data_IF_646632755266
#
_entry.id   IF_646632755266
#
_cell.length_a   1.000
_cell.length_b   1.000
_cell.length_c   1.000
_cell.angle_alpha   90.00
_cell.angle_beta   90.00
_cell.angle_gamma   90.00
#
_symmetry.space_group_name_H-M   'P 1'
#
loop_
_entity.id
_entity.type
_entity.pdbx_description
1 polymer ?
#
# COMPACT_ATOMS: atom_id res chain seq x y z
N UNK A 1 -25.37 5.86 4.60
CA UNK A 1 -24.96 4.88 5.97
C UNK A 1 -23.12 4.64 5.82
N UNK A 2 -23.11 4.76 7.56
CA UNK A 2 -21.52 5.58 8.21
C UNK A 2 -20.96 4.17 8.13
N UNK A 3 -19.88 3.87 7.27
CA UNK A 3 -19.02 2.78 7.66
C UNK A 3 -18.32 2.94 8.89
N UNK A 4 -18.70 1.23 9.60
CA UNK A 4 -18.05 0.98 10.96
C UNK A 4 -16.37 1.39 10.90
N UNK A 5 -15.72 1.05 9.43
CA UNK A 5 -14.06 1.35 9.66
C UNK A 5 -13.78 3.18 9.77
N UNK A 6 -14.97 3.93 9.17
CA UNK A 6 -14.56 4.86 9.31
C UNK A 6 -15.28 6.09 10.56
N UNK A 7 -16.01 5.34 11.62
CA UNK A 7 -16.03 5.56 12.44
C UNK A 7 -14.70 5.50 13.30
N UNK A 8 -14.10 4.48 13.46
CA UNK A 8 -12.92 3.75 14.12
C UNK A 8 -11.84 4.82 13.79
N UNK A 9 -11.28 4.99 12.56
CA UNK A 9 -10.78 6.16 12.08
C UNK A 9 -10.86 7.25 12.68
N UNK A 10 -11.99 8.07 12.42
CA UNK A 10 -11.92 9.34 12.93
C UNK A 10 -12.35 9.35 14.78
N UNK A 11 -12.50 8.36 15.46
CA UNK A 11 -12.36 8.29 16.29
C UNK A 11 -10.55 8.05 17.35
N UNK A 12 -9.95 7.52 16.36
CA UNK A 12 -8.27 7.73 16.41
C UNK A 12 -8.04 8.50 16.37
N UNK A 13 -8.18 9.47 15.22
CA UNK A 13 -7.69 10.73 15.01
C UNK A 13 -7.86 11.72 16.13
N UNK A 14 -9.07 11.59 16.39
CA UNK A 14 -9.55 12.54 17.11
C UNK A 14 -8.96 12.58 19.14
N UNK A 15 -8.88 11.30 19.17
CA UNK A 15 -7.82 11.12 20.33
C UNK A 15 -6.52 11.54 20.27
N UNK A 16 -6.21 11.12 19.42
CA UNK A 16 -4.32 11.43 19.11
C UNK A 16 -4.40 13.24 19.07
N UNK A 17 -4.97 14.09 18.25
CA UNK A 17 -5.09 14.79 17.19
C UNK A 17 -5.46 15.69 19.26
N UNK A 18 -6.32 15.42 20.07
CA UNK A 18 -6.67 15.95 21.30
C UNK A 18 -5.33 16.08 22.88
N UNK A 19 -4.86 14.64 22.56
CA UNK A 19 -3.70 14.61 23.12
C UNK A 19 -2.34 15.54 22.52
N UNK A 20 -2.06 15.50 21.72
CA UNK A 20 -1.57 16.56 21.47
C UNK A 20 -1.37 18.06 21.72
N UNK A 21 -2.61 18.30 21.24
CA UNK A 21 -3.05 19.41 21.77
C UNK A 21 -3.30 20.00 23.13
N UNK A 22 -3.56 19.14 23.93
CA UNK A 22 -3.39 19.11 25.33
C UNK A 22 -1.75 19.64 25.80
N UNK A 23 -1.29 18.60 25.11
CA UNK A 23 0.33 18.97 25.27
C UNK A 23 1.25 19.83 25.33
N UNK A 24 1.03 20.46 23.87
CA UNK A 24 0.90 21.90 23.53
C UNK A 24 0.30 22.85 24.15
N UNK A 25 -1.16 23.06 24.77
CA UNK A 25 -1.41 23.87 25.16
C UNK A 25 -0.77 24.04 27.09
N UNK A 26 -0.43 22.69 27.17
CA UNK A 26 0.20 22.62 28.83
C UNK A 26 1.86 23.37 28.29
N UNK A 27 2.19 22.91 27.50
CA UNK A 27 3.74 22.88 27.12
C UNK A 27 4.03 25.00 26.96
N UNK A 28 3.01 25.60 26.43
CA UNK A 28 2.54 26.44 26.08
C UNK A 28 2.27 27.83 26.81
N UNK A 29 1.34 27.43 28.08
CA UNK A 29 1.49 28.07 29.22
C UNK A 29 2.08 27.89 30.01
N UNK A 30 3.05 26.84 30.40
CA UNK A 30 4.27 26.83 31.20
C UNK A 30 5.13 27.68 30.77
N UNK A 31 6.08 28.17 29.31
CA UNK A 31 6.26 28.73 28.86
C UNK A 31 5.95 30.01 28.77
N UNK A 32 4.67 30.64 28.48
CA UNK A 32 3.97 31.69 28.96
C UNK A 32 4.69 32.33 30.35
N UNK A 33 4.10 31.64 31.39
CA UNK A 33 4.48 31.72 33.06
C UNK A 33 5.77 31.75 33.26
N UNK A 34 6.74 31.03 32.54
CA UNK A 34 8.12 31.29 33.22
C UNK A 34 8.78 32.43 32.07
N UNK A 35 8.37 32.90 31.39
CA UNK A 35 8.82 34.26 30.56
C UNK A 35 8.08 35.53 31.17
N UNK A 36 6.78 35.27 31.36
CA UNK A 36 6.04 36.62 32.33
C UNK A 36 7.10 36.56 34.03
N UNK A 37 7.15 35.29 34.45
CA UNK A 37 7.87 35.28 36.01
C UNK A 37 9.38 36.18 35.55
N UNK A 38 9.81 35.72 34.73
CA UNK A 38 11.47 36.42 34.39
C UNK A 38 11.02 37.82 33.92
N UNK A 39 10.37 38.20 33.14
CA UNK A 39 9.86 39.27 33.26
C UNK A 39 9.97 40.59 34.10
N UNK A 40 9.05 39.88 34.87
CA UNK A 40 8.29 40.67 36.21
C UNK A 40 9.65 40.81 37.05
N UNK A 41 10.71 39.54 37.01
CA UNK A 41 11.73 39.37 37.77
C UNK A 41 12.62 40.67 37.36
N UNK A 42 12.92 40.60 36.24
CA UNK A 42 14.14 42.13 35.72
C UNK A 42 13.49 43.11 36.34
N UNK A 43 12.28 43.56 36.07
CA UNK A 43 11.43 44.87 36.27
C UNK A 43 11.28 45.09 37.90
N UNK A 44 11.41 44.16 38.46
CA UNK A 44 11.40 44.35 40.05
C UNK A 44 13.07 44.55 40.54
N UNK A 45 13.80 43.57 39.56
CA UNK A 45 15.06 44.02 40.15
C UNK A 45 15.95 45.39 39.51
N UNK A 46 15.22 46.14 38.74
CA UNK A 46 15.48 47.43 38.40
C UNK A 46 15.40 48.00 39.41
N UNK A 47 13.83 48.34 39.93
CA UNK A 47 13.09 48.74 40.56
C UNK A 47 13.48 48.43 42.12
N UNK A 48 13.94 47.76 42.60
CA UNK A 48 14.07 46.93 43.97
C UNK A 48 15.11 48.04 44.89
N UNK A 49 15.82 48.69 44.51
CA UNK A 49 16.45 50.14 44.90
C UNK A 49 15.20 50.97 45.65
N UNK A 50 14.41 51.22 44.92
CA UNK A 50 13.57 52.26 45.39
C UNK A 50 11.95 51.75 46.02
N UNK A 51 12.28 50.44 46.16
CA UNK A 51 11.04 50.06 47.14
C UNK A 51 11.60 49.81 48.56
N UNK A 52 10.50 50.83 49.07
CA UNK A 52 10.66 50.81 50.87
C UNK A 52 10.56 49.63 51.47
N UNK A 53 11.23 48.78 51.31
CA UNK A 53 11.13 47.29 52.01
C UNK A 53 11.65 47.09 53.26
N UNK A 54 11.05 46.48 54.20
CA UNK A 54 11.69 46.11 55.20
C UNK A 54 13.18 45.15 55.49
N UNK A 55 13.88 46.21 56.43
CA UNK A 55 15.54 46.07 56.20
C UNK A 55 15.52 45.43 58.14
N UNK A 56 15.66 44.15 58.14
CA UNK A 56 16.00 43.60 59.52
C UNK A 56 17.37 44.56 59.99
N UNK A 57 18.50 44.33 59.65
CA UNK A 57 19.62 45.05 59.36
C UNK A 57 19.93 46.30 60.09
N UNK A 58 18.86 47.06 59.46
CA UNK A 58 18.76 48.80 60.32
C UNK A 58 17.75 49.01 60.47
N UNK A 59 16.86 48.13 60.93
CA UNK A 59 15.38 47.89 61.81
C UNK A 59 14.59 49.52 61.33
N UNK A 60 14.77 49.04 59.87
CA UNK A 60 13.72 49.83 59.08
C UNK A 60 12.15 49.01 58.40
N UNK A 61 11.08 49.57 59.53
CA UNK A 61 10.18 49.01 58.95
C UNK A 61 9.00 48.60 57.49
N UNK A 62 9.88 49.33 56.82
CA UNK A 62 9.36 49.42 55.70
C UNK A 62 8.03 50.80 55.12
N UNK A 63 7.84 50.72 54.43
CA UNK A 63 6.52 51.09 53.74
C UNK A 63 5.68 50.50 53.19
N UNK A 64 5.08 49.36 53.86
CA UNK A 64 3.60 48.62 52.70
C UNK A 64 3.07 49.13 51.91
N UNK A 65 2.33 50.07 52.18
CA UNK A 65 1.27 51.15 51.36
C UNK A 65 1.91 51.14 50.05
N UNK A 66 3.20 51.46 50.25
CA UNK A 66 3.99 52.46 49.00
C UNK A 66 4.60 50.89 47.99
N UNK A 67 4.75 50.05 48.90
CA UNK A 67 4.88 48.04 47.60
C UNK A 67 3.85 48.03 47.55
N UNK A 68 2.66 47.78 48.05
CA UNK A 68 0.91 47.81 47.58
C UNK A 68 0.46 48.79 46.61
N UNK A 69 0.99 49.81 46.50
CA UNK A 69 0.46 50.68 45.17
C UNK A 69 1.64 50.26 44.15
N UNK A 70 2.82 50.08 44.22
CA UNK A 70 3.55 49.46 43.28
C UNK A 70 3.00 48.63 42.45
N UNK A 71 2.66 47.63 43.05
CA UNK A 71 2.01 46.11 43.00
C UNK A 71 1.29 46.04 42.53
N UNK A 72 -0.07 47.02 42.62
CA UNK A 72 -0.74 47.45 41.98
C UNK A 72 -0.77 47.99 40.39
N UNK A 73 -0.01 49.00 40.48
CA UNK A 73 0.37 49.35 39.15
C UNK A 73 1.10 48.26 38.17
N UNK A 74 1.81 47.48 38.83
CA UNK A 74 2.42 46.52 37.93
C UNK A 74 1.47 45.65 37.53
N UNK A 75 0.61 45.25 38.50
CA UNK A 75 -0.55 44.59 38.41
C UNK A 75 -1.16 44.71 36.91
N UNK A 76 -1.72 45.95 37.36
CA UNK A 76 -2.86 46.74 36.55
C UNK A 76 -1.84 46.79 34.69
N UNK A 77 -0.57 46.88 34.41
CA UNK A 77 -0.03 46.91 33.46
C UNK A 77 -0.36 45.63 33.06
N UNK A 78 0.27 44.17 33.61
CA UNK A 78 -0.02 42.94 33.95
C UNK A 78 -1.03 42.47 32.95
N UNK A 79 -2.33 42.90 33.56
CA UNK A 79 -3.70 42.54 33.24
C UNK A 79 -3.59 43.58 31.63
N UNK A 80 -3.29 45.04 31.54
CA UNK A 80 -3.61 45.17 30.01
C UNK A 80 -2.49 44.29 29.09
N UNK A 81 -1.37 43.60 29.54
CA UNK A 81 -1.08 42.74 28.62
C UNK A 81 -1.60 41.43 28.39
N UNK A 82 -2.60 41.01 29.29
CA UNK A 82 -3.15 39.99 29.56
C UNK A 82 -1.93 38.35 29.75
N UNK A 83 -1.05 38.77 30.84
CA UNK A 83 -0.71 38.14 31.37
C UNK A 83 -1.12 36.98 32.04
N UNK A 84 -0.42 35.65 32.74
CA UNK A 84 -0.98 34.75 33.04
C UNK A 84 -0.81 34.75 34.63
N UNK A 85 0.40 36.00 34.88
CA UNK A 85 1.31 36.11 36.26
C UNK A 85 1.11 37.17 36.91
N UNK A 86 -0.03 37.30 38.15
CA UNK A 86 -0.05 38.83 39.11
C UNK A 86 1.04 38.23 40.12
N UNK A 87 1.69 39.61 40.61
CA UNK A 87 2.05 39.49 41.94
C UNK A 87 1.40 39.70 43.13
N UNK A 88 1.39 38.81 44.06
CA UNK A 88 0.78 38.84 45.12
C UNK A 88 1.06 39.63 46.61
N UNK A 89 2.66 39.44 46.61
CA UNK A 89 3.69 40.33 47.73
C UNK A 89 4.91 40.03 47.29
N UNK A 90 5.69 41.65 47.47
CA UNK A 90 6.81 41.75 47.53
C UNK A 90 7.58 41.50 48.83
N UNK A 91 8.16 40.81 49.91
CA UNK A 91 8.87 40.99 51.02
C UNK A 91 9.89 40.27 50.89
N UNK A 92 10.74 40.70 52.16
CA UNK A 92 12.23 40.23 52.83
C UNK A 92 11.46 38.86 53.64
N UNK A 93 10.73 38.43 53.86
CA UNK A 93 10.35 37.15 54.09
C UNK A 93 10.01 36.06 53.47
N UNK A 94 10.64 34.75 53.51
CA UNK A 94 10.16 33.88 52.87
C UNK A 94 8.66 33.52 52.60
N UNK A 95 8.16 33.33 51.93
CA UNK A 95 6.45 33.60 51.40
C UNK A 95 5.91 31.80 51.69
N UNK A 96 4.92 31.49 52.57
CA UNK A 96 4.23 29.89 52.40
C UNK A 96 3.81 29.69 50.96
N UNK A 97 3.83 30.01 50.33
CA UNK A 97 3.38 29.84 48.36
C UNK A 97 4.69 28.93 48.15
N UNK A 98 3.56 28.09 47.22
CA UNK A 98 4.97 27.28 46.11
C UNK A 98 5.42 28.36 45.20
N UNK A 99 4.79 28.95 44.42
CA UNK A 99 4.83 29.95 43.42
C UNK A 99 5.64 31.12 43.91
N UNK A 100 6.71 30.93 44.06
CA UNK A 100 7.67 32.72 44.31
C UNK A 100 8.98 32.71 43.69
N UNK A 101 9.81 33.61 43.51
CA UNK A 101 10.93 33.87 43.06
C UNK A 101 12.06 34.81 44.00
N UNK A 102 12.97 34.43 44.07
CA UNK A 102 14.34 34.55 44.85
C UNK A 102 14.99 35.74 44.18
N UNK A 103 15.07 36.77 44.53
CA UNK A 103 15.76 37.91 44.02
C UNK A 103 16.65 38.08 44.54
N UNK A 104 17.75 38.15 44.71
CA UNK A 104 19.23 38.49 45.37
C UNK A 104 19.92 40.13 44.80
N UNK A 105 19.49 41.20 45.85
CA UNK A 105 20.07 42.54 45.92
C UNK A 105 21.43 42.42 46.40
N UNK A 106 22.12 43.63 46.53
CA UNK A 106 23.73 43.60 46.99
C UNK A 106 23.85 43.28 48.37
N UNK A 107 22.22 43.64 49.15
CA UNK A 107 22.95 43.11 50.61
C UNK A 107 21.54 42.49 51.23
N UNK A 108 20.19 42.01 50.22
CA UNK A 108 19.34 41.63 50.62
C UNK A 108 18.73 41.07 49.69
N UNK A 109 17.63 39.60 50.37
CA UNK A 109 16.75 38.61 49.88
C UNK A 109 15.78 39.19 49.52
N UNK A 110 14.96 39.16 48.05
CA UNK A 110 13.46 39.59 48.38
C UNK A 110 12.78 38.54 47.70
N UNK A 111 11.43 38.23 48.06
CA UNK A 111 10.75 37.34 47.41
C UNK A 111 9.99 37.68 46.73
N UNK A 112 9.23 37.29 45.75
CA UNK A 112 8.25 37.85 44.73
C UNK A 112 7.27 36.64 44.86
N UNK A 113 6.08 36.90 45.21
CA UNK A 113 4.98 35.63 45.39
C UNK A 113 4.34 36.33 44.13
N UNK A 114 3.61 34.94 43.75
CA UNK A 114 2.74 35.29 42.27
C UNK A 114 1.10 34.17 42.59
N UNK A 115 0.40 35.37 41.53
CA UNK A 115 -1.28 34.16 41.27
C UNK A 115 -0.55 33.44 39.90
N UNK A 116 -0.89 32.50 39.45
CA UNK A 116 -0.63 31.71 38.00
C UNK A 116 -1.97 31.31 38.07
N UNK A 117 -1.94 31.39 36.83
CA UNK A 117 -3.36 31.20 35.93
C UNK A 117 -2.66 30.32 34.81
N UNK A 118 -3.12 28.94 35.50
CA UNK A 118 -2.70 27.81 34.71
C UNK A 118 -4.01 27.17 33.71
N UNK A 119 -5.02 27.81 33.30
CA UNK A 119 -6.50 27.72 32.88
C UNK A 119 -5.97 26.97 31.35
N UNK A 120 -6.37 26.53 30.90
CA UNK A 120 -6.61 25.95 29.63
C UNK A 120 -7.50 26.84 29.07
N UNK A 121 -7.67 27.31 27.32
CA UNK A 121 -8.31 28.19 26.65
C UNK A 121 -9.18 26.92 26.28
N UNK A 122 -10.93 26.63 26.64
CA UNK A 122 -11.68 25.77 26.26
C UNK A 122 -12.15 26.64 24.61
N UNK A 123 -11.98 27.05 23.80
CA UNK A 123 -12.70 27.74 23.18
C UNK A 123 -11.69 27.15 21.93
N UNK A 124 -10.68 27.18 22.06
CA UNK A 124 -9.79 26.62 21.41
C UNK A 124 -9.72 24.98 21.02
N UNK A 125 -9.94 24.50 21.47
CA UNK A 125 -10.52 22.82 21.42
C UNK A 125 -11.48 22.71 19.72
N UNK A 126 -12.09 23.44 19.83
CA UNK A 126 -12.90 23.93 18.17
C UNK A 126 -11.81 23.41 17.20
N UNK A 127 -10.53 24.05 17.19
CA UNK A 127 -9.85 23.56 16.34
C UNK A 127 -9.90 22.12 16.19
N UNK A 128 -8.99 21.37 17.31
CA UNK A 128 -9.19 19.72 17.34
C UNK A 128 -10.40 19.01 16.64
N UNK A 129 -11.97 19.47 16.93
CA UNK A 129 -12.65 18.97 15.87
C UNK A 129 -12.66 19.53 15.03
N UNK A 130 -12.71 20.54 14.74
CA UNK A 130 -12.25 20.85 12.65
C UNK A 130 -11.96 19.96 12.37
N UNK A 131 -10.56 19.84 12.56
CA UNK A 131 -9.50 19.18 12.16
C UNK A 131 -9.47 17.46 11.65
N UNK A 132 -10.31 17.25 13.05
CA UNK A 132 -10.91 15.61 12.58
C UNK A 132 -12.26 15.32 11.96
N UNK A 133 -12.63 16.24 11.53
CA UNK A 133 -13.78 16.56 10.80
C UNK A 133 -13.08 16.63 9.38
N UNK A 134 -12.20 17.10 9.23
CA UNK A 134 -11.66 17.55 7.70
C UNK A 134 -10.89 15.82 7.48
N UNK A 135 -10.14 15.67 8.18
CA UNK A 135 -9.15 14.52 8.43
C UNK A 135 -10.24 12.96 8.27
N UNK A 136 -11.42 13.14 8.48
CA UNK A 136 -12.47 12.22 7.94
C UNK A 136 -13.25 12.38 6.77
N UNK A 137 -13.23 13.85 6.12
CA UNK A 137 -13.86 14.25 5.07
C UNK A 137 -13.37 13.50 3.85
N UNK A 138 -11.40 13.89 4.05
CA UNK A 138 -10.44 13.34 3.53
C UNK A 138 -10.59 11.77 3.56
N UNK A 139 -10.45 11.47 4.28
CA UNK A 139 -10.35 9.60 4.53
C UNK A 139 -11.59 9.57 3.91
N UNK A 140 -12.66 9.63 3.46
CA UNK A 140 -14.03 9.34 3.16
C UNK A 140 -13.78 9.39 1.22
N UNK A 141 -13.39 10.65 1.44
CA UNK A 141 -12.81 10.91 -0.30
C UNK A 141 -12.23 10.00 -1.03
N UNK A 142 -10.71 9.71 0.31
CA UNK A 142 -9.51 8.76 -0.75
C UNK A 142 -10.35 7.30 -0.73
N UNK A 143 -10.82 6.93 0.45
CA UNK A 143 -11.91 5.88 0.67
C UNK A 143 -12.75 4.99 -0.75
N UNK A 144 -13.77 6.31 -0.89
CA UNK A 144 -14.59 6.63 -1.90
C UNK A 144 -13.82 6.49 -3.02
N UNK A 145 -12.42 7.06 -3.38
CA UNK A 145 -11.68 7.23 -4.14
C UNK A 145 -11.53 5.08 -4.94
N UNK A 146 -11.00 5.09 -3.57
CA UNK A 146 -10.03 3.31 -3.67
C UNK A 146 -10.93 2.62 -3.95
N UNK A 147 -12.85 2.52 -3.39
CA UNK A 147 -13.59 1.60 -3.65
C UNK A 147 -14.08 1.77 -4.88
N UNK A 148 -14.08 3.23 -5.73
CA UNK A 148 -14.51 3.05 -7.03
C UNK A 148 -13.38 2.59 -8.13
N UNK A 149 -11.97 3.08 -7.70
CA UNK A 149 -10.61 2.10 -8.18
C UNK A 149 -10.68 0.68 -8.34
N UNK A 150 -10.92 0.23 -6.89
CA UNK A 150 -10.78 -1.42 -6.25
C UNK A 150 -12.55 -2.42 -7.60
N UNK A 151 -13.22 -1.26 -7.61
CA UNK A 151 -14.87 -1.11 -8.73
C UNK A 151 -14.40 -1.55 -9.75
N UNK A 152 -13.68 -0.47 -10.05
CA UNK A 152 -13.20 -0.21 -11.80
C UNK A 152 -11.98 -1.26 -11.95
N UNK A 153 -10.85 -1.92 -10.74
CA UNK A 153 -10.81 -2.92 -11.41
C UNK A 153 -10.70 -4.29 -11.31
N UNK A 154 -12.11 -4.39 -10.34
CA UNK A 154 -12.79 -5.77 -9.99
C UNK A 154 -13.68 -5.59 -11.50
N UNK A 155 -13.88 -4.30 -12.18
CA UNK A 155 -15.02 -4.45 -13.22
C UNK A 155 -14.13 -4.66 -14.59
N UNK A 156 -12.94 -4.02 -14.16
CA UNK A 156 -11.79 -4.59 -15.60
C UNK A 156 -11.56 -5.88 -15.14
N UNK A 157 -11.83 -7.01 -14.35
CA UNK A 157 -11.54 -8.33 -13.97
C UNK A 157 -12.83 -9.10 -14.24
N UNK A 158 -13.44 -8.71 -15.56
CA UNK A 158 -14.92 -9.58 -15.99
C UNK A 158 -14.62 -9.54 -17.53
N UNK A 159 -13.18 -9.36 -18.09
CA UNK A 159 -13.27 -9.58 -19.29
C UNK A 159 -12.65 -11.01 -18.78
N UNK A 160 -13.47 -12.34 -19.01
CA UNK A 160 -12.72 -13.37 -19.34
C UNK A 160 -11.59 -13.56 -20.06
N UNK A 161 -10.32 -13.36 -19.54
CA UNK A 161 -9.16 -13.66 -20.42
C UNK A 161 -9.55 -14.88 -20.96
N UNK A 162 -9.90 -15.28 -22.34
CA UNK A 162 -10.21 -16.89 -23.09
C UNK A 162 -8.59 -17.47 -22.35
N UNK A 163 -8.96 -18.60 -21.50
CA UNK A 163 -7.65 -19.65 -21.00
C UNK A 163 -6.75 -19.65 -22.39
N UNK A 164 -5.78 -19.64 -22.17
CA UNK A 164 -4.50 -20.12 -23.64
C UNK A 164 -4.32 -21.32 -22.71
N UNK A 165 -3.73 -21.92 -24.49
CA UNK A 165 -3.13 -23.26 -24.04
C UNK A 165 -1.56 -23.05 -24.00
N UNK A 166 -1.18 -23.69 -22.95
CA UNK A 166 0.11 -23.47 -22.41
C UNK A 166 1.00 -24.56 -22.87
N UNK A 167 2.17 -25.23 -23.66
CA UNK A 167 2.93 -25.83 -24.30
C UNK A 167 4.24 -25.44 -23.58
N UNK A 168 4.69 -26.18 -22.50
CA UNK A 168 6.05 -26.46 -21.81
C UNK A 168 7.34 -27.13 -22.04
N UNK A 169 7.47 -26.79 -22.64
CA UNK A 169 9.08 -27.66 -23.42
C UNK A 169 10.19 -27.97 -22.15
N UNK A 170 9.85 -26.89 -21.26
CA UNK A 170 10.63 -27.42 -19.94
C UNK A 170 10.37 -28.62 -19.49
N UNK A 171 9.32 -28.73 -18.96
CA UNK A 171 8.16 -30.22 -18.17
C UNK A 171 7.83 -31.01 -18.96
N UNK A 172 7.46 -30.64 -20.40
CA UNK A 172 7.00 -31.73 -21.54
C UNK A 172 5.81 -31.35 -20.74
N UNK A 173 4.73 -30.48 -20.77
CA UNK A 173 3.43 -31.01 -20.11
C UNK A 173 2.88 -29.14 -21.38
N UNK A 174 1.55 -30.03 -21.06
CA UNK A 174 0.58 -29.23 -21.39
C UNK A 174 -0.41 -28.72 -20.27
N UNK A 175 -0.68 -27.05 -20.30
CA UNK A 175 -1.27 -27.03 -19.48
C UNK A 175 -2.57 -25.74 -19.84
N UNK A 176 -3.38 -25.18 -19.01
CA UNK A 176 -3.97 -24.04 -19.32
C UNK A 176 -3.60 -23.11 -18.27
N UNK A 177 -3.55 -22.09 -19.06
CA UNK A 177 -3.53 -20.27 -18.29
C UNK A 177 -4.14 -20.13 -17.53
N UNK A 178 -3.76 -20.40 -15.83
CA UNK A 178 -4.83 -19.94 -14.56
C UNK A 178 -5.20 -21.32 -14.30
N UNK A 179 -4.86 -22.51 -14.55
CA UNK A 179 -5.35 -23.46 -14.29
C UNK A 179 -4.32 -24.71 -14.42
N UNK A 180 -3.61 -24.99 -13.18
CA UNK A 180 -2.29 -25.90 -12.84
C UNK A 180 -2.28 -27.10 -12.34
N UNK A 181 -4.08 -27.47 -12.42
CA UNK A 181 -4.38 -28.91 -12.08
C UNK A 181 -4.81 -29.78 -12.87
N UNK A 182 -4.88 -29.17 -14.32
CA UNK A 182 -5.38 -29.65 -15.34
C UNK A 182 -4.04 -30.01 -16.59
N UNK A 183 -3.09 -30.65 -16.10
CA UNK A 183 -1.55 -31.00 -16.82
C UNK A 183 -1.71 -32.17 -17.43
N UNK A 184 -1.34 -32.46 -18.67
CA UNK A 184 -0.80 -33.40 -19.33
C UNK A 184 0.19 -33.28 -19.64
N UNK A 185 1.15 -34.48 -19.85
CA UNK A 185 2.66 -34.95 -20.00
C UNK A 185 2.70 -35.90 -21.72
N UNK A 186 2.80 -34.67 -22.46
CA UNK A 186 3.78 -35.88 -23.68
C UNK A 186 5.08 -36.40 -23.95
N UNK A 187 4.56 -37.54 -24.54
CA UNK A 187 6.08 -38.01 -25.04
C UNK A 187 6.97 -37.50 -25.91
N UNK A 188 8.10 -37.38 -26.12
CA UNK A 188 9.32 -36.03 -27.24
C UNK A 188 8.23 -36.22 -28.67
N UNK A 189 8.03 -37.06 -29.39
CA UNK A 189 7.72 -36.96 -30.48
C UNK A 189 6.62 -36.91 -30.61
N UNK A 190 5.26 -37.02 -30.07
CA UNK A 190 3.77 -36.04 -30.05
C UNK A 190 4.36 -34.88 -29.63
N UNK A 191 4.75 -34.22 -28.60
CA UNK A 191 4.88 -33.03 -28.34
C UNK A 191 5.93 -32.46 -29.30
N UNK A 192 6.92 -32.81 -30.18
CA UNK A 192 7.74 -32.09 -31.05
C UNK A 192 6.54 -32.19 -32.36
N UNK A 193 5.70 -32.98 -32.45
CA UNK A 193 4.44 -32.95 -34.03
C UNK A 193 4.05 -31.99 -33.84
N UNK A 194 3.18 -31.95 -32.68
CA UNK A 194 1.94 -31.02 -31.97
C UNK A 194 2.53 -29.29 -32.32
N UNK A 195 3.81 -29.20 -31.50
CA UNK A 195 4.56 -28.14 -31.95
C UNK A 195 4.18 -27.54 -33.36
N UNK A 196 5.27 -28.31 -34.01
CA UNK A 196 5.30 -27.99 -35.35
C UNK A 196 4.23 -27.80 -36.24
N UNK A 197 3.40 -28.94 -36.08
CA UNK A 197 1.58 -28.59 -36.95
C UNK A 197 1.10 -27.69 -36.32
N UNK A 198 1.10 -27.06 -35.06
CA UNK A 198 0.63 -25.92 -34.69
C UNK A 198 1.42 -24.70 -35.53
N UNK A 199 3.16 -24.19 -35.91
CA UNK A 199 3.44 -23.40 -36.22
C UNK A 199 3.56 -23.39 -37.64
N UNK A 200 3.15 -24.95 -38.09
CA UNK A 200 3.11 -25.10 -39.69
C UNK A 200 2.01 -24.21 -40.18
N UNK A 201 0.71 -24.73 -39.42
CA UNK A 201 -0.88 -24.33 -39.76
C UNK A 201 -0.89 -22.48 -39.81
N UNK A 202 0.00 -22.07 -38.61
CA UNK A 202 -0.21 -20.66 -38.75
C UNK A 202 0.58 -19.99 -39.41
N UNK A 203 1.58 -20.61 -40.27
CA UNK A 203 2.67 -20.35 -41.40
C UNK A 203 1.48 -20.49 -42.26
N UNK A 204 0.87 -21.60 -42.94
CA UNK A 204 0.26 -21.89 -43.80
C UNK A 204 -1.16 -22.06 -43.30
N UNK A 205 -2.20 -21.27 -43.29
CA UNK A 205 -3.36 -21.46 -43.05
C UNK A 205 -4.38 -22.36 -43.95
N UNK A 206 -4.18 -21.67 -45.14
CA UNK A 206 -4.85 -22.98 -46.47
C UNK A 206 -4.41 -24.46 -46.89
N UNK A 207 -3.31 -24.62 -45.98
CA UNK A 207 -3.21 -25.84 -46.57
C UNK A 207 -3.71 -27.31 -45.59
N UNK A 208 -4.36 -27.93 -46.71
CA UNK A 208 -4.90 -29.23 -46.22
C UNK A 208 -3.56 -30.18 -45.40
N UNK A 209 -4.15 -30.97 -44.21
CA UNK A 209 -2.85 -32.00 -44.52
C UNK A 209 -3.62 -33.14 -44.00
N UNK A 210 -3.43 -34.39 -45.70
CA UNK A 210 -4.20 -35.42 -45.73
C UNK A 210 -2.98 -36.77 -44.93
N UNK A 211 -4.00 -37.35 -44.28
CA UNK A 211 -2.88 -38.89 -43.59
C UNK A 211 -2.85 -39.88 -44.88
N UNK A 212 -3.52 -39.70 -45.46
CA UNK A 212 -2.82 -40.40 -47.20
C UNK A 212 -2.01 -39.63 -47.88
N UNK A 213 -1.16 -38.64 -47.84
CA UNK A 213 -0.19 -38.04 -48.57
C UNK A 213 1.23 -38.35 -47.30
N UNK A 214 2.12 -37.84 -47.84
CA UNK A 214 3.28 -37.54 -46.97
C UNK A 214 3.29 -36.63 -46.33
N UNK A 215 3.82 -36.75 -45.46
CA UNK A 215 3.88 -34.92 -44.60
C UNK A 215 4.73 -34.30 -44.98
N UNK A 216 4.06 -33.34 -45.00
CA UNK A 216 5.29 -32.18 -46.09
C UNK A 216 6.65 -32.08 -45.79
N UNK A 217 7.68 -31.75 -46.07
CA UNK A 217 8.73 -31.50 -45.61
C UNK A 217 9.35 -30.00 -45.08
N UNK A 218 8.82 -29.10 -45.24
CA UNK A 218 8.62 -28.25 -43.92
C UNK A 218 8.17 -28.51 -42.48
N UNK A 219 7.39 -29.39 -42.46
CA UNK A 219 6.30 -29.36 -41.49
C UNK A 219 7.33 -30.45 -40.38
N UNK A 220 8.10 -31.52 -41.14
CA UNK A 220 9.11 -32.24 -40.37
C UNK A 220 10.14 -31.41 -40.11
N UNK A 221 10.78 -30.14 -40.69
CA UNK A 221 11.92 -29.66 -40.38
C UNK A 221 11.32 -28.48 -39.02
N UNK A 222 9.88 -27.99 -39.06
CA UNK A 222 9.89 -27.55 -37.69
C UNK A 222 9.62 -29.00 -36.54
N UNK A 223 9.64 -30.06 -36.99
CA UNK A 223 9.55 -31.09 -35.69
C UNK A 223 10.90 -31.44 -35.34
N UNK A 224 11.68 -31.32 -36.47
CA UNK A 224 13.11 -31.97 -36.33
C UNK A 224 13.80 -30.40 -35.23
N UNK A 225 13.70 -28.94 -35.71
CA UNK A 225 14.34 -28.26 -34.62
C UNK A 225 13.14 -28.01 -33.00
N UNK A 226 12.30 -28.56 -33.27
CA UNK A 226 11.81 -28.61 -32.02
C UNK A 226 12.27 -29.66 -31.03
N UNK A 227 12.52 -30.90 -31.64
CA UNK A 227 13.38 -32.16 -31.31
C UNK A 227 14.72 -31.95 -30.93
N UNK A 228 15.63 -31.16 -31.48
CA UNK A 228 16.85 -30.46 -31.53
C UNK A 228 16.34 -29.82 -29.98
N UNK A 229 15.59 -28.90 -29.52
CA UNK A 229 15.52 -27.85 -28.49
C UNK A 229 15.23 -28.62 -27.36
N UNK A 230 14.42 -30.04 -27.19
CA UNK A 230 14.42 -30.78 -26.47
C UNK A 230 15.35 -31.19 -26.02
N UNK A 231 16.15 -31.86 -26.84
CA UNK A 231 18.21 -32.49 -26.55
C UNK A 231 18.78 -31.22 -26.15
N UNK A 232 18.75 -30.44 -26.43
CA UNK A 232 19.48 -29.13 -25.88
C UNK A 232 19.33 -28.94 -24.03
N UNK A 233 17.67 -29.31 -24.08
CA UNK A 233 17.08 -29.08 -22.96
C UNK A 233 17.31 -30.34 -22.13
N UNK A 234 17.95 -30.97 -22.24
CA UNK A 234 18.50 -32.54 -21.85
C UNK A 234 17.25 -33.29 -21.76
N UNK A 235 16.04 -33.62 -22.20
CA UNK A 235 15.14 -34.52 -22.36
C UNK A 235 14.83 -35.50 -23.58
N UNK A 236 16.22 -35.73 -24.09
CA UNK A 236 16.01 -36.32 -24.68
C UNK A 236 17.68 -36.78 -25.13
N UNK A 237 18.26 -37.99 -25.62
CA UNK A 237 19.80 -38.54 -25.93
C UNK A 237 19.29 -39.50 -27.04
N UNK A 238 17.80 -39.53 -27.74
CA UNK A 238 17.90 -40.88 -28.26
C UNK A 238 18.03 -40.04 -29.72
N UNK A 239 18.39 -41.30 -30.77
CA UNK A 239 18.04 -40.70 -32.09
C UNK A 239 17.24 -40.19 -32.61
N UNK A 240 17.24 -39.13 -33.77
CA UNK A 240 16.60 -38.98 -34.15
C UNK A 240 14.85 -39.43 -34.74
N UNK A 241 13.64 -39.56 -34.30
CA UNK A 241 12.58 -39.98 -34.56
C UNK A 241 12.11 -39.99 -35.95
N UNK A 242 11.73 -40.58 -36.28
CA UNK A 242 10.78 -40.68 -37.75
C UNK A 242 9.53 -39.87 -37.57
N UNK A 243 9.10 -38.83 -37.64
CA UNK A 243 8.10 -37.87 -37.47
C UNK A 243 6.53 -38.32 -38.65
N UNK A 244 6.95 -39.48 -39.89
CA UNK A 244 6.03 -39.31 -40.66
C UNK A 244 5.55 -41.44 -40.45
N UNK A 245 6.52 -41.71 -39.90
CA UNK A 245 5.90 -43.31 -39.48
C UNK A 245 4.85 -42.83 -38.26
N UNK A 246 4.01 -44.17 -38.29
CA UNK A 246 2.99 -44.20 -37.19
C UNK A 246 1.80 -42.71 -36.86
N UNK A 247 1.83 -41.86 -37.60
CA UNK A 247 1.35 -40.61 -38.05
C UNK A 247 -0.05 -40.67 -36.99
N UNK A 248 -1.19 -41.85 -37.26
CA UNK A 248 -1.65 -42.28 -36.49
C UNK A 248 -1.96 -42.21 -35.14
N UNK A 249 -1.06 -43.11 -34.61
CA UNK A 249 -0.70 -43.42 -33.38
C UNK A 249 -0.43 -41.96 -33.10
N UNK A 250 0.48 -41.35 -33.17
CA UNK A 250 0.70 -39.98 -32.72
C UNK A 250 -0.17 -38.81 -32.62
N UNK A 251 -1.12 -38.96 -33.78
CA UNK A 251 -2.14 -37.84 -32.96
C UNK A 251 -3.34 -38.35 -32.02
N UNK A 252 -2.81 -39.58 -31.95
CA UNK A 252 -4.27 -40.12 -31.13
C UNK A 252 -3.56 -39.91 -29.61
N UNK A 253 -2.56 -40.26 -29.48
CA UNK A 253 -1.37 -39.86 -28.23
C UNK A 253 -1.74 -37.95 -27.99
N UNK A 254 -1.48 -37.31 -28.85
CA UNK A 254 -2.01 -35.90 -28.58
C UNK A 254 -3.47 -35.23 -28.57
N UNK A 255 -4.11 -36.21 -29.14
CA UNK A 255 -5.34 -35.99 -28.63
C UNK A 255 -6.13 -36.40 -27.24
N UNK A 256 -5.37 -37.85 -27.46
CA UNK A 256 -5.65 -38.04 -25.45
C UNK A 256 -5.35 -37.19 -24.28
N UNK A 257 -3.90 -36.87 -24.66
CA UNK A 257 -3.27 -35.43 -23.73
C UNK A 257 -4.25 -34.32 -23.80
N UNK A 258 -4.35 -33.68 -25.04
CA UNK A 258 -5.53 -32.74 -25.34
C UNK A 258 -6.67 -32.93 -24.36
N UNK A 259 -7.39 -33.93 -24.62
CA UNK A 259 -8.54 -34.54 -23.53
C UNK A 259 -8.65 -34.20 -22.05
N UNK A 260 -7.44 -34.42 -21.94
CA UNK A 260 -7.30 -34.49 -20.42
C UNK A 260 -7.16 -32.91 -19.91
N UNK A 261 -6.79 -32.11 -20.75
CA UNK A 261 -6.43 -30.19 -20.34
C UNK A 261 -7.42 -29.49 -20.79
N UNK A 262 -8.51 -29.91 -22.58
CA UNK A 262 -9.30 -29.00 -22.94
C UNK A 262 -10.68 -29.94 -22.91
N UNK A 263 -11.01 -30.90 -21.50
CA UNK A 263 -12.40 -31.10 -21.53
C UNK A 263 -13.36 -30.23 -21.22
N UNK A 264 -12.43 -29.72 -19.96
CA UNK A 264 -13.57 -28.44 -19.74
C UNK A 264 -13.69 -26.71 -20.43
N UNK A 265 -12.42 -27.16 -21.61
CA UNK A 265 -12.82 -25.95 -22.22
C UNK A 265 -13.21 -25.93 -23.85
N UNK A 266 -14.09 -26.40 -24.43
CA UNK A 266 -15.02 -26.62 -25.53
C UNK A 266 -14.75 -25.56 -26.83
N UNK A 267 -14.41 -24.46 -26.07
CA UNK A 267 -14.48 -23.35 -27.00
C UNK A 267 -12.63 -23.48 -27.92
N UNK A 268 -11.45 -23.36 -27.20
CA UNK A 268 -10.59 -23.85 -26.91
C UNK A 268 -10.12 -25.96 -27.52
N UNK A 269 -11.28 -26.20 -27.63
CA UNK A 269 -10.98 -27.92 -28.30
C UNK A 269 -11.17 -27.34 -29.77
N UNK A 270 -12.33 -27.15 -29.68
CA UNK A 270 -12.58 -27.12 -31.36
C UNK A 270 -11.36 -26.43 -32.45
N UNK A 271 -10.83 -25.42 -31.71
CA UNK A 271 -9.96 -24.62 -32.68
C UNK A 271 -8.44 -25.83 -32.61
N UNK A 272 -7.66 -26.13 -31.63
CA UNK A 272 -6.74 -26.74 -31.45
C UNK A 272 -6.32 -28.34 -31.18
N UNK A 273 -7.69 -28.79 -31.12
CA UNK A 273 -8.02 -30.20 -30.80
C UNK A 273 -7.77 -30.99 -32.55
N UNK A 274 -6.94 -31.91 -32.87
CA UNK A 274 -6.63 -32.28 -33.86
C UNK A 274 -7.95 -32.90 -34.85
N UNK A 275 -8.53 -32.73 -35.90
CA UNK A 275 -9.73 -33.70 -36.32
C UNK A 275 -9.23 -35.05 -36.32
N UNK A 276 -10.44 -35.85 -35.97
CA UNK A 276 -10.45 -37.24 -35.50
C UNK A 276 -11.20 -37.30 -37.15
N UNK A 277 -10.65 -38.65 -37.71
CA UNK A 277 -11.21 -39.23 -39.35
C UNK A 277 -12.43 -39.96 -38.83
N UNK A 278 -13.50 -39.85 -39.17
CA UNK A 278 -14.69 -40.44 -38.30
C UNK A 278 -15.71 -40.80 -39.87
N UNK A 279 -16.09 -41.99 -39.82
CA UNK A 279 -16.64 -43.03 -40.43
C UNK A 279 -16.03 -43.92 -41.61
N UNK A 280 -16.33 -45.12 -41.03
CA UNK A 280 -16.71 -46.24 -42.37
C UNK A 280 -15.84 -46.17 -43.54
N UNK A 281 -15.12 -47.47 -43.92
CA UNK A 281 -14.17 -47.76 -44.76
C UNK A 281 -12.93 -47.27 -44.68
N UNK A 282 -11.92 -47.64 -44.37
CA UNK A 282 -10.15 -47.61 -45.29
C UNK A 282 -9.92 -46.65 -45.79
N UNK A 283 -10.63 -45.58 -46.74
CA UNK A 283 -10.57 -44.77 -47.44
C UNK A 283 -11.24 -44.22 -47.74
N UNK A 284 -11.54 -43.08 -46.99
CA UNK A 284 -12.21 -42.08 -46.80
C UNK A 284 -11.47 -40.85 -46.85
N UNK A 285 -11.00 -40.16 -48.02
CA UNK A 285 -9.89 -39.71 -48.70
C UNK A 285 -9.71 -38.12 -48.48
N UNK A 286 -10.54 -37.97 -47.29
CA UNK A 286 -10.83 -36.09 -47.14
C UNK A 286 -10.98 -35.66 -46.30
N UNK A 287 -10.14 -36.24 -45.09
CA UNK A 287 -10.07 -35.85 -43.33
C UNK A 287 -8.64 -35.30 -43.52
N UNK A 288 -8.41 -34.04 -43.44
CA UNK A 288 -7.51 -32.45 -42.96
C UNK A 288 -7.23 -33.26 -41.19
N UNK A 289 -5.83 -33.44 -40.80
CA UNK A 289 -5.70 -33.35 -39.32
C UNK A 289 -5.03 -32.09 -39.20
N UNK A 290 -4.64 -31.17 -39.90
CA UNK A 290 -4.59 -29.73 -39.91
C UNK A 290 -5.53 -28.79 -39.06
N UNK A 291 -5.31 -28.02 -38.12
CA UNK A 291 -5.48 -27.63 -36.99
C UNK A 291 -6.04 -26.09 -38.27
N UNK A 292 -7.17 -25.58 -37.49
CA UNK A 292 -7.91 -24.19 -38.23
C UNK A 292 -8.27 -23.34 -37.74
N UNK A 293 -8.40 -21.88 -37.75
CA UNK A 293 -9.37 -20.88 -37.09
C UNK A 293 -8.83 -20.67 -35.86
N UNK A 294 -7.61 -20.86 -34.95
CA UNK A 294 -6.77 -20.32 -34.30
C UNK A 294 -6.31 -19.26 -34.41
N UNK A 295 -6.00 -18.44 -33.29
CA UNK A 295 -4.75 -17.12 -33.47
C UNK A 295 -3.70 -17.34 -32.29
N UNK A 296 -2.76 -16.66 -32.54
CA UNK A 296 -1.53 -16.90 -31.80
C UNK A 296 -1.75 -16.35 -30.50
N UNK A 297 -3.03 -15.87 -29.99
CA UNK A 297 -3.85 -15.69 -28.81
C UNK A 297 -4.28 -16.81 -28.19
N UNK A 298 -3.96 -18.19 -28.87
CA UNK A 298 -4.72 -19.02 -28.28
C UNK A 298 -4.01 -19.96 -27.74
N UNK A 299 -2.62 -20.32 -27.53
CA UNK A 299 -2.06 -20.73 -27.26
C UNK A 299 -0.07 -20.12 -26.86
N UNK A 300 0.09 -20.56 -25.89
CA UNK A 300 1.87 -19.97 -25.45
C UNK A 300 2.93 -21.20 -25.33
N UNK A 301 4.06 -21.02 -26.09
CA UNK A 301 5.03 -22.04 -26.28
C UNK A 301 6.30 -21.60 -25.28
N UNK A 302 6.79 -22.33 -23.96
CA UNK A 302 7.89 -21.68 -22.68
C UNK A 302 8.69 -22.99 -23.49
N UNK A 303 10.20 -22.26 -23.35
CA UNK A 303 10.98 -22.62 -23.62
C UNK A 303 11.40 -22.90 -25.01
N UNK A 304 10.79 -22.47 -26.16
CA UNK A 304 11.13 -22.03 -27.91
C UNK A 304 12.54 -21.83 -27.61
#
# INVERSE_FOLDING_TARGET
MINRPTIGYGLFVFLTLLCIFYLGQNSKIEFNIAASKAEIEKRISLDINSLPLAEPLFNYAGNQQEVDNYIFQLNQQLDKNHSRVLVRTISSNLPESSDYSELRGNHKIIYVDYVVERSHSLSLYIVVVLLTLVNVFLHKRVFAKHVANRSKISNKAEVKEKPKLIIDLYSKSLLIEGNNELTSQLANKPLCFYLAMIEFCTQNPDTNLHLNKDVPDALLEIADKYFHRLAVLGHTVRKRPNFSNSLEKTLSEIRASLDEVLSEYPDLKSKLYPPRAHGEGSRSKLHSYGLKGFADTDYEVRGK
#
